data_IF_958632280722
#
_entry.id   IF_958632280722
#
_cell.length_a   1.000
_cell.length_b   1.000
_cell.length_c   1.000
_cell.angle_alpha   90.00
_cell.angle_beta   90.00
_cell.angle_gamma   90.00
#
_symmetry.space_group_name_H-M   'P 1'
#
loop_
_entity.id
_entity.type
_entity.pdbx_description
1 polymer ?
#
# COMPACT_ATOMS: atom_id res chain seq x y z
N UNK A 1 11.24 -15.00 15.70
CA UNK A 1 10.80 -16.22 14.53
C UNK A 1 11.30 -14.98 12.99
N UNK A 2 12.02 -15.47 12.28
CA UNK A 2 11.95 -15.61 11.05
C UNK A 2 11.03 -15.85 10.50
N UNK A 3 9.61 -15.27 10.05
CA UNK A 3 8.91 -15.52 9.14
C UNK A 3 9.78 -15.62 7.46
N UNK A 4 10.40 -17.10 7.31
CA UNK A 4 10.05 -17.73 5.97
C UNK A 4 9.06 -17.37 5.06
N UNK A 5 8.79 -16.56 4.47
CA UNK A 5 7.64 -16.27 4.04
C UNK A 5 8.36 -16.98 2.46
N UNK A 6 6.95 -18.15 2.55
CA UNK A 6 7.28 -19.01 0.93
C UNK A 6 6.73 -17.92 -0.01
N UNK A 7 7.14 -18.27 -0.97
CA UNK A 7 7.00 -17.20 -2.24
C UNK A 7 5.87 -17.89 -3.14
N UNK A 8 4.73 -16.55 -2.64
CA UNK A 8 3.63 -16.78 -3.00
C UNK A 8 3.53 -16.69 -4.40
N UNK A 9 2.35 -17.37 -4.37
CA UNK A 9 2.03 -17.20 -6.13
C UNK A 9 2.50 -16.77 -7.31
N UNK A 10 2.91 -17.97 -8.57
CA UNK A 10 3.93 -17.22 -9.55
C UNK A 10 2.58 -15.72 -10.61
N UNK A 11 1.73 -15.64 -10.09
CA UNK A 11 0.86 -14.15 -10.39
C UNK A 11 0.95 -13.34 -9.89
N UNK A 12 1.13 -12.08 -10.93
CA UNK A 12 1.48 -10.86 -10.06
C UNK A 12 0.34 -10.58 -9.76
N UNK A 13 -0.14 -9.86 -9.11
CA UNK A 13 -1.06 -8.79 -8.49
C UNK A 13 -1.68 -8.04 -9.58
N UNK A 14 -3.08 -7.70 -9.61
CA UNK A 14 -3.28 -6.63 -10.79
C UNK A 14 -3.10 -5.47 -10.60
N UNK A 15 -3.04 -4.80 -11.96
CA UNK A 15 -2.38 -3.33 -11.76
C UNK A 15 -2.96 -2.98 -11.19
N UNK A 16 -4.20 -2.86 -10.85
CA UNK A 16 -5.09 -1.95 -10.37
C UNK A 16 -5.30 -2.15 -8.64
N UNK A 17 -4.51 -3.08 -8.45
CA UNK A 17 -4.21 -3.47 -6.80
C UNK A 17 -2.81 -2.73 -6.77
N UNK A 18 -1.75 -2.74 -7.55
CA UNK A 18 -0.60 -2.22 -7.15
C UNK A 18 -0.83 -0.23 -7.52
N UNK A 19 -1.65 0.00 -8.84
CA UNK A 19 -1.74 1.01 -8.32
C UNK A 19 -2.28 2.23 -7.02
N UNK A 20 -3.70 1.04 -6.66
CA UNK A 20 -3.99 1.41 -5.22
C UNK A 20 -3.21 1.24 -4.33
N UNK A 21 -2.26 0.93 -3.75
CA UNK A 21 -0.92 0.80 -2.97
C UNK A 21 0.37 1.46 -3.30
N UNK A 22 0.55 1.76 -4.37
CA UNK A 22 2.01 2.38 -4.86
C UNK A 22 1.43 4.01 -4.64
N UNK A 23 2.52 4.59 -3.68
CA UNK A 23 2.50 6.28 -3.70
C UNK A 23 3.43 6.79 -4.87
N UNK A 24 2.70 7.80 -5.36
CA UNK A 24 3.45 8.57 -6.28
C UNK A 24 4.62 9.44 -5.90
N UNK A 25 5.46 8.93 -5.13
CA UNK A 25 6.98 8.93 -4.34
C UNK A 25 7.67 7.99 -5.30
N UNK A 26 8.60 8.84 -5.84
CA UNK A 26 9.53 8.28 -6.65
C UNK A 26 10.85 8.92 -6.17
N UNK A 27 11.21 7.14 -6.00
CA UNK A 27 12.95 7.12 -5.54
C UNK A 27 13.61 6.59 -6.81
N UNK A 28 15.01 6.94 -7.26
CA UNK A 28 16.07 6.34 -7.78
C UNK A 28 15.95 4.90 -7.17
N UNK A 29 16.43 5.08 -5.91
CA UNK A 29 16.49 3.16 -5.19
C UNK A 29 15.47 3.08 -4.50
N UNK A 30 14.53 2.13 -4.27
CA UNK A 30 14.00 0.85 -3.06
C UNK A 30 14.56 -0.63 -2.71
N UNK A 31 14.28 -0.22 -1.46
CA UNK A 31 14.59 -1.93 -1.24
C UNK A 31 13.20 -2.57 -0.75
N UNK A 32 12.96 -3.64 -1.22
CA UNK A 32 11.77 -4.24 -1.52
C UNK A 32 11.74 -5.31 -0.11
N UNK A 33 11.07 -4.67 1.02
CA UNK A 33 10.81 -5.45 2.58
C UNK A 33 10.09 -6.60 2.00
N UNK A 34 9.58 -6.99 0.85
CA UNK A 34 8.59 -8.31 0.65
C UNK A 34 9.77 -9.11 0.24
N UNK A 35 10.68 -8.96 -0.40
CA UNK A 35 11.57 -10.23 -0.94
C UNK A 35 13.23 -9.99 -0.82
N UNK A 36 13.88 -8.86 0.09
CA UNK A 36 15.15 -8.27 0.18
C UNK A 36 15.84 -7.62 -0.63
N UNK A 37 15.13 -7.44 -2.04
CA UNK A 37 16.12 -7.06 -3.12
C UNK A 37 15.68 -5.39 -3.72
N UNK A 38 16.57 -4.77 -3.92
CA UNK A 38 17.30 -3.83 -4.09
C UNK A 38 16.43 -3.24 -5.53
N UNK A 39 15.66 -2.23 -5.87
CA UNK A 39 14.77 -1.79 -7.03
C UNK A 39 15.19 -0.39 -7.30
N UNK A 40 15.86 -0.32 -8.69
CA UNK A 40 16.67 1.57 -9.26
C UNK A 40 15.40 1.25 -10.37
N UNK A 41 15.56 2.81 -11.00
CA UNK A 41 15.11 3.10 -12.13
C UNK A 41 16.24 3.60 -13.03
N UNK A 42 15.77 3.42 -14.30
CA UNK A 42 16.43 3.04 -15.66
C UNK A 42 17.12 4.36 -15.66
N UNK A 43 17.02 5.44 -15.34
CA UNK A 43 17.36 6.74 -15.18
C UNK A 43 18.88 6.73 -13.76
N UNK A 44 19.52 6.14 -13.99
CA UNK A 44 20.48 6.30 -12.92
C UNK A 44 21.06 7.45 -13.04
N UNK A 45 20.94 8.02 -11.60
CA UNK A 45 22.08 8.68 -11.29
C UNK A 45 23.38 8.10 -11.63
N UNK A 46 24.50 9.08 -12.38
CA UNK A 46 25.73 8.29 -12.86
C UNK A 46 26.70 8.11 -11.80
N UNK A 47 26.25 8.54 -10.41
CA UNK A 47 26.64 7.97 -9.05
C UNK A 47 26.00 6.75 -7.79
N UNK A 48 25.52 6.02 -8.71
CA UNK A 48 24.42 4.95 -8.05
C UNK A 48 25.90 3.44 -8.59
N UNK A 49 26.57 3.16 -7.23
CA UNK A 49 27.60 2.30 -7.30
C UNK A 49 26.86 0.91 -7.31
N UNK A 50 26.79 0.45 -8.10
CA UNK A 50 25.84 -0.96 -9.00
C UNK A 50 26.71 -2.34 -8.60
N UNK A 51 28.31 -2.23 -8.34
CA UNK A 51 29.05 -3.03 -8.57
C UNK A 51 29.07 -3.84 -6.96
N UNK A 52 28.46 -5.13 -6.98
CA UNK A 52 28.08 -5.77 -5.66
C UNK A 52 27.07 -5.81 -4.73
N UNK A 53 25.75 -5.26 -5.43
CA UNK A 53 24.53 -5.48 -5.32
C UNK A 53 24.10 -6.85 -5.40
N UNK A 54 23.93 -8.17 -4.69
CA UNK A 54 23.68 -9.17 -5.36
C UNK A 54 21.84 -8.93 -5.31
N UNK A 55 20.81 -9.01 -6.13
CA UNK A 55 19.82 -9.82 -6.43
C UNK A 55 18.87 -8.31 -6.92
N UNK A 56 19.79 -7.17 -7.51
CA UNK A 56 19.09 -5.92 -8.23
C UNK A 56 17.96 -6.22 -9.31
N UNK A 57 17.20 -5.40 -9.15
CA UNK A 57 16.12 -5.20 -9.80
C UNK A 57 15.73 -3.49 -11.13
N UNK A 58 15.98 -3.40 -12.22
CA UNK A 58 15.85 -2.25 -12.92
C UNK A 58 14.14 -2.24 -13.49
N UNK A 59 13.71 -1.06 -12.89
CA UNK A 59 12.77 -0.46 -13.26
C UNK A 59 12.94 -0.11 -14.79
N UNK A 60 12.04 -0.54 -16.07
CA UNK A 60 12.11 0.71 -17.06
C UNK A 60 10.95 2.29 -16.69
N UNK A 61 11.03 2.62 -16.16
CA UNK A 61 10.05 3.85 -15.91
C UNK A 61 11.30 5.07 -15.38
N UNK A 62 12.67 4.71 -15.40
CA UNK A 62 13.58 6.17 -14.91
C UNK A 62 13.87 6.11 -13.39
N UNK A 63 12.47 5.56 -12.68
CA UNK A 63 12.49 5.75 -11.68
C UNK A 63 11.83 4.72 -10.58
N UNK A 64 12.13 4.08 -9.50
CA UNK A 64 11.40 3.14 -9.14
C UNK A 64 10.49 4.01 -8.14
N UNK A 65 8.99 3.18 -7.98
CA UNK A 65 8.22 3.75 -7.48
C UNK A 65 7.42 3.14 -6.50
N UNK A 66 7.22 2.99 -4.97
CA UNK A 66 6.95 2.36 -4.27
C UNK A 66 5.73 2.27 -3.44
N UNK A 67 4.93 1.64 -2.47
CA UNK A 67 4.20 1.57 -1.38
C UNK A 67 4.68 1.19 -0.58
N UNK A 68 3.56 0.71 0.95
CA UNK A 68 3.87 0.65 2.43
C UNK A 68 2.44 -0.77 2.43
N UNK A 69 2.84 -1.50 2.79
CA UNK A 69 1.55 -2.48 3.44
C UNK A 69 2.18 -3.36 5.01
N UNK A 70 1.26 -2.91 5.78
CA UNK A 70 1.69 -3.90 7.29
C UNK A 70 3.23 -3.53 7.58
N UNK A 71 3.43 -2.19 7.22
CA UNK A 71 4.77 -1.62 7.63
C UNK A 71 5.83 -2.18 6.78
N UNK A 72 5.79 -2.49 5.76
CA UNK A 72 6.61 -3.03 4.71
C UNK A 72 6.40 -2.12 3.46
N UNK A 73 7.73 -1.88 2.73
CA UNK A 73 7.75 -1.45 1.85
C UNK A 73 8.04 -1.89 1.06
N UNK A 74 7.07 -1.75 -0.20
CA UNK A 74 7.70 -2.93 -1.71
C UNK A 74 7.80 -2.02 -2.63
N UNK A 75 8.37 -2.74 -3.93
CA UNK A 75 8.64 -2.00 -5.29
C UNK A 75 7.44 -2.47 -6.06
N UNK A 76 7.20 -1.48 -6.98
CA UNK A 76 5.95 -1.46 -8.25
C UNK A 76 6.22 -2.25 -9.07
N UNK A 77 5.45 -3.52 -9.64
CA UNK A 77 6.12 -4.56 -10.34
C UNK A 77 7.11 -5.33 -10.04
N UNK A 78 7.61 -5.35 -8.37
CA UNK A 78 8.55 -6.42 -8.36
C UNK A 78 8.49 -7.84 -8.39
N UNK A 79 9.27 -8.15 -9.16
CA UNK A 79 9.26 -9.99 -9.39
C UNK A 79 8.60 -10.75 -8.47
N UNK A 80 8.68 -10.56 -7.00
CA UNK A 80 8.37 -11.22 -6.01
C UNK A 80 7.13 -11.44 -6.00
N UNK A 81 6.50 -10.55 -6.27
CA UNK A 81 4.72 -10.58 -6.23
C UNK A 81 4.19 -10.98 -4.57
N UNK A 82 5.06 -9.99 -3.77
CA UNK A 82 4.67 -10.41 -2.91
C UNK A 82 3.27 -9.52 -2.29
N UNK A 83 2.75 -8.93 -2.83
CA UNK A 83 1.18 -8.22 -2.75
C UNK A 83 0.21 -8.72 -3.03
N UNK A 84 0.83 -10.49 -3.55
CA UNK A 84 -0.43 -11.05 -4.35
C UNK A 84 -1.26 -11.57 -2.78
N UNK A 85 -0.70 -11.92 -1.91
CA UNK A 85 -1.24 -12.18 -0.61
C UNK A 85 -2.03 -11.61 -0.36
N UNK A 86 -1.88 -10.14 -0.34
CA UNK A 86 -3.12 -9.22 0.05
C UNK A 86 -4.14 -9.37 -0.83
N UNK A 87 -3.58 -9.28 -2.13
CA UNK A 87 -5.25 -8.95 -3.10
C UNK A 87 -5.97 -10.47 -3.30
N UNK A 88 -5.38 -11.91 -3.00
CA UNK A 88 -6.08 -12.84 -2.59
C UNK A 88 -6.72 -12.60 -1.43
N UNK A 89 -6.42 -12.35 -0.27
CA UNK A 89 -7.21 -12.28 1.27
C UNK A 89 -8.25 -11.09 0.95
N UNK A 90 -8.09 -10.25 -0.08
CA UNK A 90 -9.26 -9.02 -0.18
C UNK A 90 -10.40 -10.07 -1.26
N UNK A 91 -9.83 -10.49 -2.26
CA UNK A 91 -11.05 -10.98 -3.30
C UNK A 91 -11.50 -12.62 -2.24
N UNK A 92 -11.10 -13.20 -1.54
CA UNK A 92 -11.21 -14.50 -0.88
C UNK A 92 -12.42 -14.05 0.17
N UNK A 93 -12.08 -12.94 0.98
CA UNK A 93 -12.63 -12.13 1.72
C UNK A 93 -13.85 -10.71 1.75
N UNK A 94 -14.32 -10.89 0.43
CA UNK A 94 -14.46 -9.77 -0.05
C UNK A 94 -15.98 -9.23 0.60
N UNK A 95 -16.99 -10.85 0.82
CA UNK A 95 -18.16 -9.90 1.32
C UNK A 95 -18.00 -9.71 2.77
N UNK A 96 -16.92 -10.31 3.58
CA UNK A 96 -17.18 -9.88 4.72
C UNK A 96 -16.58 -8.40 5.22
N UNK A 97 -15.91 -8.22 3.97
CA UNK A 97 -14.71 -6.66 4.21
C UNK A 97 -15.86 -5.82 3.84
N UNK A 98 -16.59 -6.13 2.89
CA UNK A 98 -18.00 -5.12 2.18
C UNK A 98 -19.12 -5.13 3.43
N UNK A 99 -19.37 -5.96 4.28
CA UNK A 99 -20.26 -6.23 5.27
C UNK A 99 -19.51 -5.39 6.74
N UNK A 100 -18.22 -5.27 7.02
CA UNK A 100 -17.38 -5.12 7.73
C UNK A 100 -17.07 -3.29 7.67
N UNK A 101 -17.08 -2.96 6.44
CA UNK A 101 -17.07 -1.20 5.88
C UNK A 101 -18.30 -0.79 6.05
N UNK A 102 -19.46 -1.39 5.66
CA UNK A 102 -20.84 -1.04 5.84
C UNK A 102 -21.34 -0.92 6.86
N UNK A 103 -20.60 -1.56 8.14
CA UNK A 103 -21.11 -1.41 9.01
C UNK A 103 -20.48 0.05 10.28
N UNK A 104 -19.17 0.06 9.32
CA UNK A 104 -18.47 1.48 10.05
C UNK A 104 -19.08 2.86 9.67
N UNK A 105 -19.02 2.43 8.63
CA UNK A 105 -19.64 3.61 7.72
C UNK A 105 -21.00 4.34 8.26
N UNK A 106 -21.97 3.00 8.54
CA UNK A 106 -23.17 3.74 9.21
C UNK A 106 -22.89 3.88 10.53
N UNK A 107 -21.72 3.46 11.43
CA UNK A 107 -21.31 3.99 12.68
C UNK A 107 -21.02 5.25 12.84
N UNK A 108 -19.88 5.51 11.59
CA UNK A 108 -19.33 6.93 11.46
C UNK A 108 -20.30 8.00 10.75
N UNK A 109 -21.93 7.78 10.59
CA UNK A 109 -22.88 8.87 10.04
C UNK A 109 -23.51 8.67 11.36
N UNK A 110 -24.06 7.92 12.25
CA UNK A 110 -24.48 8.02 13.71
C UNK A 110 -23.62 9.07 14.50
N UNK A 111 -22.10 8.64 14.41
CA UNK A 111 -21.55 9.91 14.91
C UNK A 111 -21.62 11.20 14.80
N UNK A 112 -21.49 11.42 13.30
CA UNK A 112 -21.29 12.36 12.73
C UNK A 112 -22.73 13.76 13.09
N UNK A 113 -24.05 12.57 12.72
CA UNK A 113 -25.83 13.51 13.19
C UNK A 113 -25.33 13.81 14.50
N UNK A 114 -24.98 13.19 15.57
CA UNK A 114 -24.49 13.34 17.05
C UNK A 114 -24.25 14.77 17.07
N UNK A 115 -22.95 14.77 16.72
CA UNK A 115 -21.87 15.85 16.77
C UNK A 115 -22.54 17.05 16.24
N UNK A 116 -23.05 17.11 15.01
CA UNK A 116 -23.91 18.46 14.84
C UNK A 116 -25.15 18.60 15.62
N UNK A 117 -26.14 17.51 16.18
CA UNK A 117 -26.72 17.66 16.94
C UNK A 117 -26.19 18.66 18.29
N UNK A 118 -25.30 18.06 18.92
CA UNK A 118 -24.25 19.12 20.17
C UNK A 118 -23.75 20.37 19.59
N UNK A 119 -23.31 20.41 18.51
CA UNK A 119 -22.93 21.68 18.11
C UNK A 119 -24.48 22.80 17.94
N UNK A 120 -25.38 22.40 17.20
CA UNK A 120 -26.27 23.25 17.01
C UNK A 120 -26.97 23.13 18.32
N UNK A 121 -27.05 22.67 19.17
CA UNK A 121 -27.88 23.05 20.50
C UNK A 121 -27.06 23.95 21.24
N UNK A 122 -25.18 24.06 21.60
CA UNK A 122 -24.53 24.56 21.84
C UNK A 122 -24.67 26.09 21.41
N UNK A 123 -25.04 26.21 20.20
CA UNK A 123 -25.17 27.91 19.33
C UNK A 123 -26.82 28.29 19.62
N UNK A 124 -27.63 27.46 19.85
CA UNK A 124 -28.98 28.10 20.35
C UNK A 124 -28.45 28.74 22.07
N UNK A 125 -28.08 27.96 22.84
CA UNK A 125 -27.48 28.39 24.09
C UNK A 125 -26.92 29.72 24.11
N UNK A 126 -26.39 30.38 23.01
CA UNK A 126 -25.49 31.66 22.82
C UNK A 126 -26.10 32.74 22.61
N UNK A 127 -27.34 32.80 22.23
CA UNK A 127 -28.38 33.75 21.61
C UNK A 127 -29.44 34.15 22.97
N UNK A 128 -29.58 33.63 23.57
CA UNK A 128 -29.93 33.98 24.71
C UNK A 128 -29.40 34.50 26.10
#
# INVERSE_FOLDING_TARGET
MRDDYPVHSKKAPSLQFEEAFVAASTSTTIVCQLCGRTHCGEERDEDVDVEGIEGLVVQERGWAAHGVIDGKQFGEGCPCNGLRKYEDFIWKHRYQIIKYLKGRLQEMQEEVEREAALIGSLESTKED
#
